data_IF_117177836301
#
_entry.id   IF_117177836301
#
_cell.length_a   1.000
_cell.length_b   1.000
_cell.length_c   1.000
_cell.angle_alpha   90.00
_cell.angle_beta   90.00
_cell.angle_gamma   90.00
#
_symmetry.space_group_name_H-M   'P 1'
#
loop_
_entity.id
_entity.type
_entity.pdbx_description
1 polymer ?
#
# COMPACT_ATOMS: atom_id res chain seq x y z
N UNK A 1 -12.25 4.74 -0.49
CA UNK A 1 -11.68 3.74 0.33
C UNK A 1 -10.40 4.98 1.14
N UNK A 2 -10.35 4.89 2.08
CA UNK A 2 -9.08 5.62 3.12
C UNK A 2 -7.75 4.22 3.42
N UNK A 3 -6.75 5.06 2.83
CA UNK A 3 -5.47 4.04 2.76
C UNK A 3 -4.06 4.75 4.26
N UNK A 4 -4.02 4.26 4.54
CA UNK A 4 -2.95 4.51 5.72
C UNK A 4 -1.92 3.71 5.45
N UNK A 5 -0.74 4.58 5.84
CA UNK A 5 0.22 3.82 6.18
C UNK A 5 1.21 4.01 7.01
N UNK A 6 1.63 3.18 7.75
CA UNK A 6 2.31 3.47 9.70
C UNK A 6 3.98 2.05 9.38
N UNK A 7 4.73 2.76 9.91
CA UNK A 7 5.51 1.69 10.33
C UNK A 7 5.51 1.17 11.36
N UNK A 8 5.64 -0.03 11.92
CA UNK A 8 5.44 -1.03 12.87
C UNK A 8 6.40 -2.20 12.86
N UNK A 9 7.36 -1.69 13.73
CA UNK A 9 8.22 -3.20 14.56
C UNK A 9 9.27 -3.67 13.75
N UNK A 10 10.86 -3.59 14.92
CA UNK A 10 12.04 -3.34 14.34
C UNK A 10 12.53 -2.63 13.46
N UNK A 11 13.17 -1.27 13.59
CA UNK A 11 13.95 -0.55 12.49
C UNK A 11 15.12 -1.61 12.00
N UNK A 12 15.05 -1.00 11.01
CA UNK A 12 16.67 -0.36 10.06
C UNK A 12 16.32 0.25 8.57
N UNK A 13 17.07 1.91 8.72
CA UNK A 13 17.27 2.78 7.76
C UNK A 13 16.23 3.22 6.79
N UNK A 14 16.64 4.52 7.05
CA UNK A 14 16.32 5.74 6.21
C UNK A 14 14.86 6.46 5.81
N UNK A 15 15.00 7.66 6.83
CA UNK A 15 14.35 8.87 6.24
C UNK A 15 12.74 9.02 5.79
N UNK A 16 12.51 8.10 6.70
CA UNK A 16 10.81 8.14 7.59
C UNK A 16 11.00 7.51 8.89
N UNK A 17 11.35 7.92 9.71
CA UNK A 17 11.76 7.60 11.20
C UNK A 17 11.37 5.95 11.52
N UNK A 18 12.98 5.60 11.38
CA UNK A 18 12.77 4.08 11.07
C UNK A 18 12.03 2.77 11.44
N UNK A 19 11.10 2.69 10.63
CA UNK A 19 10.04 2.02 11.52
C UNK A 19 9.25 0.52 10.43
N UNK A 20 10.11 0.74 9.05
CA UNK A 20 9.74 0.05 7.75
C UNK A 20 10.31 -1.20 7.94
N UNK A 21 9.86 -2.32 7.43
CA UNK A 21 10.77 -3.58 7.26
C UNK A 21 11.34 -3.64 5.97
N UNK A 22 11.82 -4.56 5.89
CA UNK A 22 12.59 -4.81 4.02
C UNK A 22 11.59 -4.75 3.10
N UNK A 23 10.55 -5.09 3.37
CA UNK A 23 9.09 -5.23 2.23
C UNK A 23 8.10 -3.88 2.68
N UNK A 24 9.01 -3.10 3.12
CA UNK A 24 7.77 -1.76 3.23
C UNK A 24 7.36 -1.11 4.70
N UNK A 25 6.66 -0.54 4.23
CA UNK A 25 5.90 -0.52 5.81
C UNK A 25 4.57 -0.71 5.97
N UNK A 26 3.73 -0.94 6.93
CA UNK A 26 2.35 -1.81 6.89
C UNK A 26 1.49 -0.67 6.13
N UNK A 27 1.09 -0.97 5.52
CA UNK A 27 -0.30 -0.29 4.58
C UNK A 27 -1.52 -0.89 5.28
N UNK A 28 -2.70 -0.17 5.78
CA UNK A 28 -4.25 -0.46 6.01
C UNK A 28 -5.15 0.31 5.23
N UNK A 29 -5.87 -0.60 4.60
CA UNK A 29 -7.33 -0.39 3.42
C UNK A 29 -8.20 -0.17 4.31
N UNK A 30 -9.52 0.97 4.93
CA UNK A 30 -10.71 1.09 5.42
C UNK A 30 -11.35 1.14 4.62
N UNK A 31 -12.79 1.17 4.82
CA UNK A 31 -13.88 1.68 4.03
C UNK A 31 -14.85 1.80 5.01
N UNK A 32 -15.22 3.30 4.49
CA UNK A 32 -16.64 3.78 5.59
C UNK A 32 -17.75 2.69 5.92
N UNK A 33 -18.14 2.43 7.30
CA UNK A 33 -19.82 1.87 7.19
C UNK A 33 -20.69 2.44 8.33
N UNK A 34 -21.85 3.33 8.07
CA UNK A 34 -22.04 3.74 8.91
C UNK A 34 -20.94 4.81 9.56
N UNK A 35 -20.77 4.71 11.01
CA UNK A 35 -20.07 5.33 11.83
C UNK A 35 -18.83 4.69 12.10
N UNK A 36 -18.53 3.43 11.68
CA UNK A 36 -17.38 2.60 12.12
C UNK A 36 -16.80 2.20 10.57
N UNK A 37 -15.42 2.38 10.48
CA UNK A 37 -14.57 1.48 9.64
C UNK A 37 -14.03 -0.06 9.66
N UNK A 38 -14.62 -0.47 8.53
CA UNK A 38 -14.56 -1.98 8.20
C UNK A 38 -12.63 -1.87 7.23
N UNK A 39 -11.53 -2.87 7.85
CA UNK A 39 -11.05 -3.51 7.45
C UNK A 39 -10.82 -3.80 6.56
N UNK A 40 -10.55 -3.58 5.19
CA UNK A 40 -10.51 -4.22 3.75
C UNK A 40 -9.15 -4.31 3.14
N UNK A 41 -8.20 -4.25 3.89
CA UNK A 41 -6.91 -4.54 3.91
C UNK A 41 -5.48 -4.42 4.33
N UNK A 42 -4.58 -4.98 4.37
CA UNK A 42 -3.31 -5.16 5.51
C UNK A 42 -2.26 -5.84 4.86
N UNK A 43 -1.16 -5.24 4.30
CA UNK A 43 -0.16 -5.67 4.08
C UNK A 43 1.12 -4.39 4.02
N UNK A 44 1.95 -4.89 3.46
CA UNK A 44 3.46 -4.53 3.46
C UNK A 44 3.74 -3.68 2.04
N UNK A 45 4.05 -2.30 2.00
CA UNK A 45 4.32 -1.56 0.82
C UNK A 45 5.28 -0.32 0.85
N UNK A 46 5.95 -0.42 -0.17
CA UNK A 46 7.32 0.79 -0.36
C UNK A 46 6.12 2.04 -0.63
N UNK A 47 5.96 2.84 -0.41
CA UNK A 47 5.61 4.47 -1.18
C UNK A 47 6.16 4.44 -2.53
N UNK A 48 5.94 5.07 -3.53
CA UNK A 48 4.46 5.87 -3.45
C UNK A 48 3.08 5.23 -3.56
N UNK A 49 2.47 5.17 -3.19
CA UNK A 49 0.98 4.13 -3.25
C UNK A 49 0.21 5.32 -4.25
N UNK A 50 -0.25 4.27 -5.30
CA UNK A 50 -1.29 4.50 -6.51
C UNK A 50 -2.48 4.21 -6.01
N UNK A 51 -3.64 5.37 -6.54
CA UNK A 51 -5.13 4.60 -6.65
C UNK A 51 -5.36 4.46 -8.32
N UNK A 52 -4.75 3.66 -9.27
CA UNK A 52 -5.08 3.09 -10.32
C UNK A 52 -6.68 3.24 -10.51
N UNK A 53 -6.82 3.68 -12.32
CA UNK A 53 -8.22 3.76 -12.59
C UNK A 53 -9.03 2.57 -12.97
N UNK A 54 -8.10 1.46 -12.69
CA UNK A 54 -8.93 0.05 -12.92
C UNK A 54 -9.39 -0.44 -11.50
N UNK A 55 -10.65 -1.14 -11.20
CA UNK A 55 -11.11 -1.38 -10.48
C UNK A 55 -12.19 -2.84 -10.44
N UNK A 56 -12.13 -3.09 -9.23
CA UNK A 56 -12.70 -4.67 -9.08
C UNK A 56 -13.68 -4.41 -7.82
N UNK A 57 -14.49 -5.92 -7.97
CA UNK A 57 -15.38 -5.61 -6.68
C UNK A 57 -15.85 -3.96 -6.36
N UNK A 58 -15.83 -3.08 -7.21
CA UNK A 58 -16.62 -1.65 -7.11
C UNK A 58 -15.86 -0.85 -5.94
N UNK A 59 -14.39 -1.33 -5.79
CA UNK A 59 -13.00 -0.73 -5.24
C UNK A 59 -12.05 -0.70 -6.42
N UNK A 60 -11.05 0.60 -6.44
CA UNK A 60 -10.24 1.05 -7.22
C UNK A 60 -8.66 0.03 -6.60
N UNK A 61 -8.21 -0.56 -7.91
CA UNK A 61 -6.83 -1.15 -7.90
C UNK A 61 -5.71 -0.08 -6.97
N UNK A 62 -5.08 -0.73 -6.84
CA UNK A 62 -4.14 -0.01 -6.03
C UNK A 62 -2.22 -0.01 -6.20
N UNK A 63 -1.69 0.37 -6.65
CA UNK A 63 -0.12 0.28 -7.83
C UNK A 63 0.58 1.27 -6.29
N UNK A 64 1.79 -0.09 -6.32
CA UNK A 64 1.95 -0.07 -4.86
C UNK A 64 4.01 -0.23 -5.55
N UNK A 65 5.02 0.16 -4.39
CA UNK A 65 6.15 -0.29 -4.34
C UNK A 65 6.74 -1.42 -4.05
N UNK A 66 7.39 -2.35 -4.49
CA UNK A 66 7.78 -3.51 -4.33
C UNK A 66 9.07 -3.30 -4.70
N UNK A 67 10.29 -3.61 -3.06
CA UNK A 67 11.23 -4.02 -2.95
C UNK A 67 11.30 -4.65 -1.80
N UNK A 68 12.71 -5.38 -2.02
CA UNK A 68 13.04 -5.76 -0.53
C UNK A 68 12.99 -7.59 -0.58
N UNK A 69 13.68 -8.04 -0.21
CA UNK A 69 13.15 -9.78 0.13
C UNK A 69 13.55 -10.71 -0.94
N UNK A 70 14.64 -10.03 -1.28
CA UNK A 70 15.18 -11.10 -2.08
C UNK A 70 15.10 -10.24 -3.96
N UNK A 71 13.72 -9.08 -4.01
CA UNK A 71 13.43 -8.45 -5.02
C UNK A 71 14.12 -6.98 -5.33
N UNK A 72 15.30 -7.17 -5.99
CA UNK A 72 16.04 -6.46 -6.82
C UNK A 72 16.36 -6.13 -7.97
N UNK A 73 16.10 -5.20 -9.35
CA UNK A 73 15.08 -4.18 -8.94
C UNK A 73 13.94 -4.24 -8.13
N UNK A 74 13.63 -2.76 -7.68
CA UNK A 74 12.33 -2.94 -7.73
C UNK A 74 11.28 -2.39 -8.48
N UNK A 75 9.80 -2.97 -8.38
CA UNK A 75 9.05 -2.47 -9.07
C UNK A 75 7.52 -2.16 -8.70
N UNK A 76 7.03 -1.48 -9.27
CA UNK A 76 5.48 -1.32 -9.09
C UNK A 76 4.31 -2.59 -9.30
N UNK A 77 4.02 -2.94 -8.27
CA UNK A 77 2.57 -4.29 -8.31
C UNK A 77 1.40 -3.59 -8.53
N UNK A 78 0.61 -3.66 -8.78
CA UNK A 78 -0.99 -3.53 -8.89
C UNK A 78 -1.62 -4.99 -8.12
N UNK A 79 -2.16 -3.92 -7.07
CA UNK A 79 -3.05 -5.05 -6.00
C UNK A 79 -4.11 -4.57 -6.41
N UNK A 80 -5.01 -5.79 -6.86
CA UNK A 80 -6.40 -5.89 -7.37
C UNK A 80 -7.40 -6.10 -6.06
N UNK A 81 -8.51 -5.54 -5.49
CA UNK A 81 -9.16 -5.72 -4.85
C UNK A 81 -10.28 -6.73 -5.31
N UNK A 82 -9.85 -7.91 -4.52
CA UNK A 82 -10.43 -8.95 -4.95
C UNK A 82 -11.54 -9.68 -3.67
N UNK A 83 -12.49 -10.70 -4.07
CA UNK A 83 -12.89 -11.44 -3.01
C UNK A 83 -14.02 -10.44 -1.44
N UNK A 84 -13.77 -9.28 -2.04
CA UNK A 84 -13.80 -8.08 -0.61
C UNK A 84 -12.98 -7.28 0.24
N UNK A 85 -11.78 -8.40 -0.28
CA UNK A 85 -10.77 -7.07 0.57
C UNK A 85 -9.52 -7.18 -0.36
N UNK A 86 -8.01 -6.40 -0.49
CA UNK A 86 -6.90 -6.18 -0.60
C UNK A 86 -6.01 -7.21 0.08
N UNK A 87 -5.10 -8.48 -1.08
CA UNK A 87 -4.85 -9.30 -0.34
C UNK A 87 -3.66 -8.98 0.67
N UNK A 88 -3.34 -9.90 1.87
CA UNK A 88 -2.36 -9.98 2.84
C UNK A 88 -0.81 -9.51 2.14
N UNK A 89 0.17 -8.97 2.99
CA UNK A 89 1.32 -9.46 2.56
C UNK A 89 1.85 -10.64 1.29
N UNK A 90 1.71 -11.66 1.74
CA UNK A 90 2.18 -12.97 0.48
C UNK A 90 1.42 -12.60 -0.58
N UNK A 91 0.24 -12.08 -0.81
CA UNK A 91 -0.28 -12.06 -2.41
C UNK A 91 -0.07 -10.48 -2.68
N UNK A 92 1.42 -9.88 -2.32
CA UNK A 92 1.56 -8.77 -2.89
C UNK A 92 3.09 -9.30 -4.09
N UNK A 93 3.68 -10.40 -4.07
CA UNK A 93 4.48 -11.10 -4.18
C UNK A 93 3.62 -11.72 -5.32
N UNK A 94 2.37 -12.00 -5.47
CA UNK A 94 1.84 -12.10 -6.32
C UNK A 94 0.86 -11.46 -7.23
N UNK A 95 1.12 -9.89 -6.47
CA UNK A 95 0.96 -9.05 -7.66
C UNK A 95 1.55 -8.82 -9.01
N UNK A 96 0.22 -8.97 -9.83
CA UNK A 96 0.88 -8.28 -11.01
C UNK A 96 1.52 -7.22 -11.64
N UNK A 97 2.58 -7.20 -12.17
CA UNK A 97 3.58 -5.85 -12.11
C UNK A 97 2.61 -4.88 -13.07
N UNK A 98 2.66 -3.74 -12.93
CA UNK A 98 1.96 -2.73 -13.54
C UNK A 98 2.78 -2.35 -14.80
N UNK A 99 2.06 -2.71 -15.59
CA UNK A 99 2.34 -2.07 -17.21
C UNK A 99 2.86 -0.92 -16.79
N UNK A 100 4.00 -0.51 -17.44
CA UNK A 100 4.30 0.74 -17.77
C UNK A 100 3.20 1.67 -18.80
N UNK A 101 2.57 2.79 -18.03
CA UNK A 101 1.03 3.49 -18.60
C UNK A 101 0.23 3.19 -17.76
N UNK A 102 -0.01 2.59 -17.05
CA UNK A 102 -1.45 2.84 -15.85
C UNK A 102 -1.23 3.81 -14.90
N UNK A 103 -2.46 4.52 -15.55
CA UNK A 103 -2.41 6.03 -14.86
C UNK A 103 -3.24 5.79 -13.19
N UNK A 104 -2.80 6.72 -12.54
CA UNK A 104 -3.27 6.77 -11.41
C UNK A 104 -3.10 7.79 -10.48
N UNK A 105 -3.86 8.36 -9.53
CA UNK A 105 -3.25 9.64 -8.20
C UNK A 105 -2.66 8.92 -7.32
N UNK A 106 -1.68 9.62 -7.31
CA UNK A 106 -0.86 8.92 -5.96
C UNK A 106 -1.28 9.79 -4.91
N UNK A 107 -2.08 8.52 -3.83
CA UNK A 107 -2.52 8.36 -2.78
C UNK A 107 -2.13 8.81 -1.76
N UNK A 108 -0.58 8.35 -1.11
CA UNK A 108 0.48 8.41 -0.59
C UNK A 108 1.96 8.60 -0.95
N UNK A 109 2.32 9.80 -0.96
CA UNK A 109 3.95 10.29 -0.90
C UNK A 109 4.68 10.09 0.10
N UNK A 110 5.71 8.87 -0.78
CA UNK A 110 6.96 9.26 0.27
C UNK A 110 7.82 10.51 0.51
N UNK A 111 7.47 11.53 -0.36
CA UNK A 111 7.89 13.41 0.30
C UNK A 111 7.44 13.57 0.49
N UNK A 112 5.91 13.65 1.31
CA UNK A 112 5.09 14.50 1.93
C UNK A 112 4.96 13.94 3.70
N UNK A 113 5.55 14.71 4.25
CA UNK A 113 5.22 14.51 5.99
C UNK A 113 4.12 13.34 6.35
N UNK A 114 4.28 12.76 7.05
CA UNK A 114 3.25 11.82 7.35
C UNK A 114 2.36 12.93 8.58
N UNK A 115 0.78 12.66 8.23
CA UNK A 115 0.27 13.33 9.33
C UNK A 115 -0.24 12.33 10.21
N UNK A 116 -0.06 12.36 11.43
CA UNK A 116 -0.46 11.75 12.44
C UNK A 116 -1.92 11.43 12.38
N UNK A 117 -2.16 10.38 12.62
CA UNK A 117 -4.11 10.05 12.54
C UNK A 117 -4.51 9.77 14.35
N UNK A 118 -3.60 10.85 14.72
CA UNK A 118 -3.88 10.95 16.59
C UNK A 118 -2.89 12.11 16.63
N UNK A 119 -3.50 13.38 17.39
CA UNK A 119 -2.51 14.66 17.82
C UNK A 119 -2.12 14.61 18.85
#
# INVERSE_FOLDING_TARGET
IIVYMSGGGAAEFGEMGGWCGSAGCNVTVLIPVGRTYKLIGDFQAWAPIRRLETAHGGYPDLGVWVQGGGVFPGYEARIPFNEGQYPAQGGVASGHRVVKGTRGPIIIDARKSARPLFP
#
